data_IF_832528439743
#
_entry.id   IF_832528439743
#
_cell.length_a   1.000
_cell.length_b   1.000
_cell.length_c   1.000
_cell.angle_alpha   90.00
_cell.angle_beta   90.00
_cell.angle_gamma   90.00
#
_symmetry.space_group_name_H-M   'P 1'
#
loop_
_entity.id
_entity.type
_entity.pdbx_description
1 polymer ?
#
# COMPACT_ATOMS: atom_id res chain seq x y z
N UNK A 1 -70.85 5.86 66.12
CA UNK A 1 -70.61 7.45 67.10
C UNK A 1 -69.97 8.08 66.07
N UNK A 2 -70.32 9.32 65.24
CA UNK A 2 -69.56 9.94 64.08
C UNK A 2 -68.37 10.69 64.72
N UNK A 3 -67.85 10.58 63.01
CA UNK A 3 -66.02 11.49 63.45
C UNK A 3 -66.31 13.07 63.33
N UNK A 4 -65.14 13.14 64.29
CA UNK A 4 -64.98 15.02 63.61
C UNK A 4 -63.56 15.29 63.22
N UNK A 5 -63.00 15.76 62.23
CA UNK A 5 -62.29 15.19 61.32
C UNK A 5 -61.26 16.77 61.77
N UNK A 6 -59.32 16.55 62.28
CA UNK A 6 -58.35 17.17 61.61
C UNK A 6 -57.87 16.99 60.76
N UNK A 7 -57.77 18.50 59.81
CA UNK A 7 -56.98 18.25 58.52
C UNK A 7 -55.73 19.21 59.29
N UNK A 8 -54.59 18.33 58.76
CA UNK A 8 -53.31 18.85 58.84
C UNK A 8 -52.81 19.30 57.53
N UNK A 9 -52.21 20.33 57.32
CA UNK A 9 -51.68 20.27 55.48
C UNK A 9 -50.13 20.27 55.99
N UNK A 10 -49.88 19.20 55.03
CA UNK A 10 -48.37 19.41 54.58
C UNK A 10 -48.21 20.44 53.64
N UNK A 11 -47.31 20.85 53.92
CA UNK A 11 -46.38 21.91 52.72
C UNK A 11 -45.11 20.95 52.25
N UNK A 12 -45.58 20.48 50.94
CA UNK A 12 -44.41 19.70 50.40
C UNK A 12 -43.28 20.26 49.26
N UNK A 13 -42.26 20.67 50.54
CA UNK A 13 -40.90 21.60 49.30
C UNK A 13 -41.04 20.31 47.95
N UNK A 14 -41.21 21.77 47.10
CA UNK A 14 -40.80 20.84 45.84
C UNK A 14 -39.30 21.09 45.45
N UNK A 15 -38.65 19.98 45.28
CA UNK A 15 -37.37 20.22 44.80
C UNK A 15 -37.21 19.94 43.35
N UNK A 16 -36.92 21.13 42.27
CA UNK A 16 -37.10 21.53 41.20
C UNK A 16 -35.05 20.77 40.41
N UNK A 17 -35.38 19.51 40.16
CA UNK A 17 -33.90 18.91 39.53
C UNK A 17 -33.85 19.62 38.66
N UNK A 18 -32.34 20.58 38.16
CA UNK A 18 -31.61 20.78 37.22
C UNK A 18 -31.20 20.44 36.53
N UNK A 19 -31.42 20.03 35.25
CA UNK A 19 -30.88 19.05 34.83
C UNK A 19 -29.43 19.37 34.39
N UNK A 20 -28.38 18.57 34.82
CA UNK A 20 -27.11 18.60 34.48
C UNK A 20 -26.78 19.11 33.04
N UNK A 21 -26.34 20.55 32.56
CA UNK A 21 -25.61 21.01 31.45
C UNK A 21 -24.63 19.23 30.74
N UNK A 22 -24.93 19.10 29.86
CA UNK A 22 -24.15 17.97 29.17
C UNK A 22 -22.54 18.95 28.83
N UNK A 23 -21.87 17.79 29.06
CA UNK A 23 -20.15 18.64 29.12
C UNK A 23 -19.90 19.00 27.76
N UNK A 24 -19.34 19.84 27.29
CA UNK A 24 -18.87 20.12 25.64
C UNK A 24 -17.92 19.10 25.18
N UNK A 25 -17.89 18.65 23.89
CA UNK A 25 -17.13 18.28 23.31
C UNK A 25 -15.35 18.79 24.07
N UNK A 26 -14.33 17.42 23.57
CA UNK A 26 -13.39 17.73 24.10
C UNK A 26 -12.54 17.11 23.45
N UNK A 27 -11.08 17.21 23.28
CA UNK A 27 -10.03 16.33 22.36
C UNK A 27 -8.72 17.19 22.46
N UNK A 28 -7.95 16.49 21.49
CA UNK A 28 -6.57 17.12 21.22
C UNK A 28 -6.45 17.44 19.48
N UNK A 29 -6.18 18.09 19.08
CA UNK A 29 -5.94 18.41 17.29
C UNK A 29 -4.25 18.24 17.59
N UNK A 30 -4.03 17.55 17.10
CA UNK A 30 -2.41 16.73 17.07
C UNK A 30 -1.48 17.30 15.81
N UNK A 31 -1.95 18.20 15.07
CA UNK A 31 -1.67 18.87 13.86
C UNK A 31 -1.16 17.84 12.94
N UNK A 32 0.04 18.07 12.51
CA UNK A 32 1.00 17.52 11.39
C UNK A 32 1.02 15.80 11.82
N UNK A 33 0.76 14.28 10.64
CA UNK A 33 1.50 13.30 11.61
C UNK A 33 2.83 13.11 11.39
N UNK A 34 3.52 12.98 12.57
CA UNK A 34 5.06 13.09 12.60
C UNK A 34 5.64 14.10 13.26
N UNK A 35 4.70 15.22 13.76
CA UNK A 35 4.97 16.47 14.11
C UNK A 35 5.53 17.99 13.26
N UNK A 36 6.06 18.64 13.96
CA UNK A 36 6.66 19.86 12.69
C UNK A 36 5.83 21.00 12.66
N UNK A 37 6.01 22.42 12.40
CA UNK A 37 5.76 23.96 11.83
C UNK A 37 5.33 24.33 10.83
N UNK A 38 5.96 23.39 9.80
CA UNK A 38 6.10 23.92 7.74
C UNK A 38 5.12 22.91 7.33
N UNK A 39 4.28 23.22 6.71
CA UNK A 39 3.45 22.59 6.15
C UNK A 39 3.48 22.78 4.34
N UNK A 40 3.61 21.95 3.65
CA UNK A 40 4.11 22.11 1.87
C UNK A 40 2.73 21.12 1.54
N UNK A 41 2.55 21.74 0.47
CA UNK A 41 1.61 20.88 -0.36
C UNK A 41 0.25 20.30 0.46
N UNK A 42 -0.07 18.90 0.14
CA UNK A 42 -0.88 18.14 0.46
C UNK A 42 -0.51 17.66 1.79
N UNK A 43 -1.20 17.89 3.30
CA UNK A 43 -0.46 17.62 4.41
C UNK A 43 -1.59 16.58 5.81
N UNK A 44 -0.93 15.45 5.89
CA UNK A 44 -2.33 14.73 6.83
C UNK A 44 -2.48 15.53 8.19
N UNK A 45 -3.52 15.88 8.63
CA UNK A 45 -3.84 16.46 9.74
C UNK A 45 -4.53 15.71 11.11
N UNK A 46 -4.16 15.56 12.18
CA UNK A 46 -4.90 14.42 12.92
C UNK A 46 -5.31 14.64 14.51
N UNK A 47 -6.34 13.86 14.71
CA UNK A 47 -6.46 13.94 16.11
C UNK A 47 -7.32 13.13 16.73
N UNK A 48 -7.88 13.69 18.15
CA UNK A 48 -9.09 12.67 18.40
C UNK A 48 -9.74 13.75 19.14
N UNK A 49 -11.55 13.03 19.31
CA UNK A 49 -12.44 13.82 19.70
C UNK A 49 -13.27 13.17 20.80
N UNK A 50 -13.72 13.51 21.70
CA UNK A 50 -14.58 12.85 22.38
C UNK A 50 -16.05 13.73 23.28
N UNK A 51 -17.26 12.89 23.55
CA UNK A 51 -18.27 13.93 24.26
C UNK A 51 -19.10 12.64 24.54
N UNK A 52 -20.08 13.20 25.91
CA UNK A 52 -20.71 12.06 26.81
C UNK A 52 -21.86 11.56 25.50
N UNK A 53 -22.26 12.44 24.54
CA UNK A 53 -23.07 11.79 23.87
C UNK A 53 -22.29 11.53 22.45
N UNK A 54 -21.82 11.12 22.28
CA UNK A 54 -20.78 10.96 20.93
C UNK A 54 -20.80 12.20 19.85
N UNK A 55 -19.60 11.83 19.28
CA UNK A 55 -19.33 13.00 17.71
C UNK A 55 -19.92 12.61 16.70
N UNK A 56 -20.61 13.92 16.54
CA UNK A 56 -21.08 13.76 14.86
C UNK A 56 -20.26 14.12 13.74
N UNK A 57 -19.27 15.47 13.80
CA UNK A 57 -18.62 15.50 12.24
C UNK A 57 -17.39 16.47 13.50
N UNK A 58 -16.08 16.40 12.96
CA UNK A 58 -14.97 17.12 12.93
C UNK A 58 -14.31 17.81 12.01
N UNK A 59 -14.66 19.55 11.67
CA UNK A 59 -14.78 20.64 10.83
C UNK A 59 -13.43 20.84 10.76
N UNK A 60 -12.28 21.23 9.99
CA UNK A 60 -11.00 21.95 10.26
C UNK A 60 -11.16 23.05 9.31
N UNK A 61 -10.22 24.13 10.01
CA UNK A 61 -10.28 25.90 9.47
C UNK A 61 -8.86 26.13 9.60
N UNK A 62 -8.98 26.79 8.86
CA UNK A 62 -7.66 27.51 8.48
C UNK A 62 -7.85 28.95 8.23
N UNK A 63 -7.02 29.92 9.53
CA UNK A 63 -7.26 31.15 9.79
C UNK A 63 -9.30 31.44 9.92
N UNK A 64 -10.13 30.48 10.50
CA UNK A 64 -11.39 31.00 10.88
C UNK A 64 -12.08 30.65 9.32
N UNK A 65 -11.57 30.69 8.54
CA UNK A 65 -12.33 30.29 7.24
C UNK A 65 -12.14 28.42 6.92
N UNK A 66 -13.23 27.64 6.80
CA UNK A 66 -13.60 26.72 6.90
C UNK A 66 -12.73 25.59 5.59
N UNK A 67 -11.90 24.67 5.99
CA UNK A 67 -10.96 24.27 5.25
C UNK A 67 -11.61 22.49 4.72
N UNK A 68 -11.97 22.03 5.49
CA UNK A 68 -12.61 21.19 4.98
C UNK A 68 -13.77 20.20 6.23
N UNK A 69 -14.59 18.67 6.16
CA UNK A 69 -14.13 18.37 7.20
C UNK A 69 -13.43 16.55 7.38
N UNK A 70 -12.60 16.39 8.58
CA UNK A 70 -12.25 15.05 8.66
C UNK A 70 -13.13 14.01 8.68
N UNK A 71 -12.33 13.01 8.38
CA UNK A 71 -12.77 11.44 8.50
C UNK A 71 -12.71 11.13 10.35
N UNK A 72 -13.91 10.54 10.60
CA UNK A 72 -13.67 10.58 12.57
C UNK A 72 -14.34 9.18 12.44
N UNK A 73 -13.49 8.63 13.88
CA UNK A 73 -13.83 7.17 13.70
C UNK A 73 -12.41 6.36 13.52
N UNK A 74 -11.31 6.71 13.74
CA UNK A 74 -9.76 6.02 13.63
C UNK A 74 -9.68 5.67 14.78
N UNK A 75 -9.13 4.46 14.68
CA UNK A 75 -8.68 3.69 15.97
C UNK A 75 -7.87 4.49 17.41
N UNK A 76 -7.88 4.15 18.75
CA UNK A 76 -7.33 5.25 19.69
C UNK A 76 -7.23 4.25 20.55
N UNK A 77 -6.70 3.43 20.73
CA UNK A 77 -7.00 2.29 22.01
C UNK A 77 -5.61 2.72 23.29
N UNK A 78 -5.15 4.23 22.91
CA UNK A 78 -4.44 5.08 24.10
C UNK A 78 -5.57 6.13 24.93
N UNK A 79 -6.61 6.24 23.82
CA UNK A 79 -7.88 7.57 24.03
C UNK A 79 -8.79 6.74 25.03
N UNK A 80 -8.66 5.38 24.59
CA UNK A 80 -10.11 4.31 25.38
C UNK A 80 -9.34 4.11 26.51
N UNK A 81 -7.94 4.01 26.73
CA UNK A 81 -7.65 3.67 28.08
C UNK A 81 -7.46 4.57 29.21
N UNK A 82 -7.74 5.91 28.73
CA UNK A 82 -7.49 6.94 29.45
C UNK A 82 -9.14 7.55 29.86
N UNK A 83 -10.01 7.33 29.15
CA UNK A 83 -11.39 7.87 28.83
C UNK A 83 -12.70 6.45 28.86
N UNK A 84 -12.70 5.28 29.68
CA UNK A 84 -13.23 4.47 29.45
C UNK A 84 -14.84 4.63 29.68
N UNK A 85 -15.49 4.65 28.42
CA UNK A 85 -17.12 4.56 28.78
C UNK A 85 -17.18 5.83 27.83
N UNK A 86 -16.73 6.57 27.80
CA UNK A 86 -17.38 7.62 26.49
C UNK A 86 -17.66 6.94 25.34
N UNK A 87 -18.74 7.19 24.58
CA UNK A 87 -19.21 7.07 22.90
C UNK A 87 -17.58 7.11 22.51
N UNK A 88 -17.77 6.05 21.47
CA UNK A 88 -16.49 6.32 20.43
C UNK A 88 -15.12 5.65 20.87
N UNK A 89 -15.11 6.24 22.10
CA UNK A 89 -13.34 6.00 23.14
C UNK A 89 -12.57 5.21 22.43
N UNK A 90 -12.72 3.81 21.92
CA UNK A 90 -12.08 3.27 20.91
C UNK A 90 -11.85 3.47 19.45
N UNK A 91 -12.81 4.53 18.99
CA UNK A 91 -12.46 5.07 17.80
C UNK A 91 -12.56 6.73 17.94
N UNK A 92 -12.08 6.94 18.64
CA UNK A 92 -11.73 8.79 18.65
C UNK A 92 -11.14 9.69 17.80
N UNK A 93 -10.26 8.55 17.15
CA UNK A 93 -9.73 9.81 16.03
C UNK A 93 -10.00 10.25 15.07
N UNK A 94 -9.84 11.36 14.54
CA UNK A 94 -10.13 11.78 13.40
C UNK A 94 -8.56 13.10 12.91
N UNK A 95 -9.33 12.43 10.81
CA UNK A 95 -7.90 12.96 10.33
C UNK A 95 -8.41 13.56 8.75
N UNK A 96 -7.88 14.49 8.03
CA UNK A 96 -8.12 14.94 7.02
C UNK A 96 -6.53 15.09 6.38
N UNK A 97 -7.18 15.61 4.73
CA UNK A 97 -5.89 15.69 4.33
C UNK A 97 -5.95 17.27 3.82
N UNK A 98 -5.09 18.10 4.29
CA UNK A 98 -5.10 19.67 3.87
C UNK A 98 -4.46 19.89 2.96
N UNK A 99 -4.87 20.64 1.87
CA UNK A 99 -4.44 21.00 1.12
C UNK A 99 -3.59 23.04 1.33
N UNK A 100 -2.54 22.57 1.08
CA UNK A 100 -2.06 24.18 2.10
C UNK A 100 -1.76 25.29 0.91
N UNK A 101 -2.06 24.73 -0.52
CA UNK A 101 -2.07 25.73 -1.87
C UNK A 101 -2.65 26.59 -1.83
N UNK A 102 -3.76 26.63 -1.17
CA UNK A 102 -4.92 27.32 -1.01
C UNK A 102 -4.49 28.45 -0.22
N UNK A 103 -4.36 28.39 0.12
CA UNK A 103 -4.01 29.68 1.32
C UNK A 103 -1.88 30.19 1.02
N UNK A 104 -1.94 31.41 1.19
CA UNK A 104 -0.28 32.39 0.98
C UNK A 104 0.50 31.20 1.57
N UNK A 105 2.03 31.83 1.48
CA UNK A 105 3.09 31.20 2.39
C UNK A 105 3.02 32.11 3.54
N UNK A 106 3.44 31.96 5.06
CA UNK A 106 2.90 32.63 5.82
C UNK A 106 2.83 31.61 7.44
N UNK A 107 2.51 32.24 8.18
CA UNK A 107 2.05 31.42 9.36
C UNK A 107 0.59 31.63 9.46
N UNK A 108 -0.04 30.34 9.44
CA UNK A 108 -1.45 30.10 9.82
C UNK A 108 -1.97 29.26 10.71
N UNK A 109 -3.23 29.93 11.08
CA UNK A 109 -3.78 29.24 12.71
C UNK A 109 -4.84 28.22 12.40
N UNK A 110 -4.38 27.27 12.45
CA UNK A 110 -5.38 25.62 12.36
C UNK A 110 -5.95 25.23 13.26
N UNK A 111 -7.50 25.39 13.32
CA UNK A 111 -8.57 24.80 13.98
C UNK A 111 -9.15 23.77 13.95
N UNK A 112 -9.58 22.63 14.73
CA UNK A 112 -10.76 21.91 14.55
C UNK A 112 -12.23 22.07 15.15
N UNK A 113 -12.77 22.31 14.99
CA UNK A 113 -14.41 22.42 15.51
C UNK A 113 -14.62 21.12 15.46
N UNK A 114 -15.11 21.12 16.54
CA UNK A 114 -15.66 19.28 17.42
C UNK A 114 -17.26 19.53 16.80
N UNK A 115 -18.15 18.83 16.66
CA UNK A 115 -19.69 19.08 16.72
C UNK A 115 -19.81 17.29 17.50
N UNK A 116 -20.67 17.85 18.49
CA UNK A 116 -21.24 16.34 19.71
C UNK A 116 -22.74 16.17 18.70
N UNK A 117 -23.11 15.34 19.05
CA UNK A 117 -24.90 14.99 18.02
C UNK A 117 -26.30 15.46 18.49
N UNK A 118 -25.68 16.54 19.45
CA UNK A 118 -26.83 17.30 20.48
C UNK A 118 -26.39 18.75 20.00
N UNK A 119 -25.47 19.23 18.93
CA UNK A 119 -24.87 20.00 18.68
C UNK A 119 -24.30 20.92 19.31
N UNK A 120 -23.75 20.02 20.82
CA UNK A 120 -23.01 21.49 21.32
C UNK A 120 -21.32 21.33 20.28
N UNK A 121 -20.02 22.74 20.75
CA UNK A 121 -19.23 23.09 19.57
C UNK A 121 -18.48 22.99 20.73
N UNK A 122 -16.76 22.14 20.64
CA UNK A 122 -15.76 23.07 21.12
C UNK A 122 -14.54 22.97 19.60
N UNK A 123 -13.87 24.28 19.93
CA UNK A 123 -12.25 24.56 19.00
C UNK A 123 -11.53 23.95 19.86
N UNK A 124 -10.83 23.02 18.89
CA UNK A 124 -9.41 22.83 19.25
C UNK A 124 -8.60 23.04 18.42
N UNK A 125 -7.11 23.52 19.24
CA UNK A 125 -6.35 23.63 18.58
C UNK A 125 -6.25 25.37 17.98
N UNK A 126 -6.77 26.31 18.99
CA UNK A 126 -7.21 27.70 18.46
C UNK A 126 -5.38 28.55 18.46
N UNK A 127 -4.44 27.84 19.71
CA UNK A 127 -3.19 28.64 19.05
C UNK A 127 -1.99 27.35 17.99
N UNK A 128 -2.80 26.93 17.64
CA UNK A 128 -1.90 25.93 16.70
C UNK A 128 -1.41 26.63 15.79
N UNK A 129 -0.60 26.94 15.57
CA UNK A 129 0.27 27.52 13.85
C UNK A 129 1.02 26.90 12.94
N UNK A 130 1.03 26.66 12.19
CA UNK A 130 1.80 26.25 10.98
C UNK A 130 2.21 27.44 9.85
N UNK A 131 3.40 27.48 9.65
CA UNK A 131 3.87 27.76 8.35
C UNK A 131 3.61 27.45 7.12
N UNK A 132 2.77 27.89 6.03
CA UNK A 132 2.71 27.47 4.80
C UNK A 132 3.77 27.77 3.87
N UNK A 133 4.59 26.83 3.65
CA UNK A 133 5.82 27.39 2.70
C UNK A 133 5.54 26.41 1.36
N UNK A 134 4.93 26.50 0.50
CA UNK A 134 4.57 26.36 -0.78
C UNK A 134 5.51 27.10 -1.62
N UNK A 135 6.56 26.74 -1.53
CA UNK A 135 7.40 27.20 -2.74
C UNK A 135 8.09 26.20 -3.81
N UNK A 136 7.41 26.20 -5.14
CA UNK A 136 7.88 25.31 -6.13
C UNK A 136 8.98 24.69 -5.61
N UNK A 137 10.33 25.05 -5.58
CA UNK A 137 11.65 24.25 -4.72
C UNK A 137 11.17 23.81 -3.40
N UNK A 138 10.18 23.68 -2.61
CA UNK A 138 10.00 22.60 -1.03
C UNK A 138 9.28 21.36 -1.80
N UNK A 139 8.62 21.18 -2.64
CA UNK A 139 7.80 19.85 -3.13
C UNK A 139 8.63 19.16 -4.23
N UNK A 140 9.88 18.58 -3.91
CA UNK A 140 10.77 17.78 -4.26
C UNK A 140 9.61 15.91 -4.61
N UNK A 141 9.97 15.97 -5.65
CA UNK A 141 9.21 14.53 -6.10
C UNK A 141 9.11 13.42 -5.19
N UNK A 142 8.37 12.62 -4.83
CA UNK A 142 8.03 11.59 -4.26
C UNK A 142 7.51 10.14 -4.96
N UNK A 143 8.13 9.01 -3.86
CA UNK A 143 7.60 7.81 -4.51
C UNK A 143 8.11 6.72 -3.59
N UNK A 144 8.19 5.40 -4.42
CA UNK A 144 8.74 4.29 -3.88
C UNK A 144 9.14 2.80 -4.66
N UNK A 145 10.18 2.29 -4.10
CA UNK A 145 10.20 1.43 -4.92
C UNK A 145 9.49 0.17 -4.04
N UNK A 146 8.82 -0.58 -5.44
CA UNK A 146 7.76 -1.39 -5.54
C UNK A 146 8.01 -2.69 -5.15
N UNK A 147 9.72 -3.28 -5.95
CA UNK A 147 9.93 -4.13 -6.44
C UNK A 147 11.46 -3.49 -6.62
N UNK A 148 12.40 -4.98 -6.13
CA UNK A 148 12.25 -5.63 -5.10
C UNK A 148 12.17 -5.04 -4.10
N UNK A 149 12.01 -5.89 -2.60
CA UNK A 149 11.92 -5.34 -1.93
C UNK A 149 13.08 -5.64 -0.56
N UNK A 150 13.69 -4.56 0.42
CA UNK A 150 14.23 -4.05 0.95
C UNK A 150 14.99 -5.35 1.32
N UNK A 151 16.47 -5.63 1.41
CA UNK A 151 17.02 -6.97 2.00
C UNK A 151 17.01 -8.06 0.72
N UNK A 152 16.60 -7.71 -0.55
CA UNK A 152 16.63 -8.31 -1.51
C UNK A 152 17.97 -9.21 -2.22
N UNK A 153 17.87 -10.55 -2.54
CA UNK A 153 18.80 -11.07 -3.23
C UNK A 153 18.47 -10.96 -5.03
N UNK A 154 19.81 -9.63 -5.82
CA UNK A 154 19.75 -9.87 -6.79
C UNK A 154 20.86 -10.51 -7.51
N UNK A 155 20.25 -11.65 -8.46
CA UNK A 155 21.44 -12.34 -9.31
C UNK A 155 21.45 -11.89 -10.75
N UNK A 156 22.89 -12.57 -11.07
CA UNK A 156 23.32 -12.23 -12.29
C UNK A 156 24.36 -13.26 -12.73
N UNK A 157 24.41 -13.63 -13.68
CA UNK A 157 25.69 -14.63 -14.22
C UNK A 157 26.64 -13.49 -14.80
N UNK A 158 28.05 -14.19 -13.88
CA UNK A 158 28.84 -13.51 -13.80
C UNK A 158 30.09 -13.51 -14.76
N UNK A 159 29.65 -15.26 -15.32
CA UNK A 159 30.63 -15.37 -16.56
C UNK A 159 29.42 -14.44 -17.60
N UNK A 160 30.42 -13.91 -18.28
CA UNK A 160 30.01 -12.91 -19.00
C UNK A 160 29.56 -13.67 -20.82
N UNK A 161 29.62 -15.10 -20.70
CA UNK A 161 30.14 -15.58 -21.97
C UNK A 161 29.14 -16.93 -21.96
N UNK A 162 27.77 -16.65 -20.98
CA UNK A 162 26.65 -17.85 -21.06
C UNK A 162 25.67 -16.23 -21.39
N UNK A 163 25.26 -17.12 -22.61
CA UNK A 163 24.19 -16.29 -23.15
C UNK A 163 22.53 -16.25 -22.41
N UNK A 164 22.48 -17.11 -21.54
CA UNK A 164 21.18 -17.37 -20.60
C UNK A 164 21.88 -16.38 -19.43
N UNK A 165 21.44 -15.09 -19.94
CA UNK A 165 21.91 -14.05 -18.83
C UNK A 165 20.18 -14.00 -17.77
N UNK A 166 20.78 -13.48 -16.51
CA UNK A 166 19.69 -13.45 -15.66
C UNK A 166 20.03 -11.66 -15.40
N UNK A 167 18.57 -11.66 -15.19
CA UNK A 167 18.31 -9.59 -15.08
C UNK A 167 17.61 -9.56 -13.72
N UNK A 168 18.09 -8.49 -12.90
CA UNK A 168 16.84 -8.11 -11.84
C UNK A 168 16.43 -6.96 -11.78
N UNK A 169 15.38 -6.46 -11.89
CA UNK A 169 14.30 -5.24 -12.07
C UNK A 169 14.07 -4.69 -10.83
N UNK A 170 14.15 -3.57 -10.96
CA UNK A 170 13.69 -2.20 -10.10
C UNK A 170 12.51 -1.91 -10.57
N UNK A 171 11.49 -1.56 -10.11
CA UNK A 171 9.93 -0.96 -10.53
C UNK A 171 9.59 -0.41 -9.48
N UNK A 172 8.48 0.60 -9.68
CA UNK A 172 7.98 1.91 -8.87
C UNK A 172 7.04 2.69 -9.03
N UNK A 173 6.99 4.35 -8.35
CA UNK A 173 6.34 4.77 -8.91
C UNK A 173 7.27 6.21 -8.60
N UNK A 174 7.32 7.49 -9.25
CA UNK A 174 7.78 8.37 -8.74
C UNK A 174 6.79 9.62 -9.44
N UNK A 175 6.48 10.33 -8.70
CA UNK A 175 5.07 12.04 -8.79
C UNK A 175 5.57 13.08 -8.32
N UNK A 176 5.18 13.55 -8.79
CA UNK A 176 5.50 15.30 -8.14
C UNK A 176 4.29 15.85 -8.15
N UNK A 177 3.83 16.73 -7.39
CA UNK A 177 2.86 17.77 -6.83
C UNK A 177 2.75 18.65 -8.18
N UNK A 178 3.96 19.61 -7.88
CA UNK A 178 4.70 20.95 -7.93
C UNK A 178 3.50 21.90 -7.27
N UNK A 179 3.49 23.34 -7.53
CA UNK A 179 2.34 24.04 -7.31
C UNK A 179 1.93 24.86 -7.83
N UNK A 180 2.85 25.09 -9.44
CA UNK A 180 2.71 25.89 -10.39
C UNK A 180 2.51 25.20 -11.95
N UNK A 181 1.35 25.09 -12.95
CA UNK A 181 1.60 24.78 -14.06
C UNK A 181 3.33 24.75 -14.83
N UNK A 182 4.19 23.75 -14.89
CA UNK A 182 4.66 23.53 -15.40
C UNK A 182 6.25 22.92 -14.35
N UNK A 183 5.91 23.22 -12.97
CA UNK A 183 6.42 22.28 -11.99
C UNK A 183 5.88 21.34 -11.43
N UNK A 184 4.75 20.81 -11.89
CA UNK A 184 4.17 19.71 -11.91
C UNK A 184 4.87 18.57 -12.65
N UNK A 185 4.98 17.87 -12.06
CA UNK A 185 5.64 15.99 -12.35
C UNK A 185 7.06 15.94 -12.44
N UNK A 186 7.35 14.37 -12.76
CA UNK A 186 8.81 13.81 -12.99
C UNK A 186 9.08 14.40 -14.20
N UNK A 187 10.53 14.72 -14.35
CA UNK A 187 11.34 14.94 -15.49
C UNK A 187 11.71 13.74 -15.96
N UNK A 188 12.59 13.18 -14.34
CA UNK A 188 13.61 12.07 -15.08
C UNK A 188 13.49 11.25 -13.36
N UNK A 189 14.04 10.13 -13.49
CA UNK A 189 14.22 9.36 -12.82
C UNK A 189 15.51 8.67 -12.91
N UNK A 190 16.39 8.18 -11.93
CA UNK A 190 18.26 8.03 -11.82
C UNK A 190 17.75 6.41 -10.81
N UNK A 191 18.43 5.33 -11.04
CA UNK A 191 18.80 4.41 -10.25
C UNK A 191 20.54 5.02 -10.01
N UNK A 192 20.95 4.63 -8.44
CA UNK A 192 21.94 4.73 -8.44
C UNK A 192 22.07 3.42 -7.08
N UNK A 193 23.53 2.90 -7.26
CA UNK A 193 23.95 2.05 -6.74
C UNK A 193 25.24 2.90 -5.82
N UNK A 194 25.22 2.02 -4.44
CA UNK A 194 26.30 3.31 -3.57
C UNK A 194 26.03 4.38 -3.47
N UNK A 195 25.56 5.04 -4.56
CA UNK A 195 25.40 6.73 -4.18
C UNK A 195 25.89 7.22 -5.93
N UNK A 196 26.34 5.65 -6.58
CA UNK A 196 27.01 6.45 -8.13
C UNK A 196 25.95 5.98 -8.85
N UNK A 197 25.24 6.90 -10.14
CA UNK A 197 24.74 6.87 -10.88
C UNK A 197 25.10 5.57 -12.33
N UNK A 198 23.85 4.73 -11.72
CA UNK A 198 23.79 3.47 -12.67
C UNK A 198 23.12 3.85 -13.95
N UNK A 199 21.89 4.28 -13.84
CA UNK A 199 21.38 4.74 -15.23
C UNK A 199 20.08 6.04 -14.89
N UNK A 200 20.05 6.73 -15.72
CA UNK A 200 18.84 7.79 -16.13
C UNK A 200 17.97 7.60 -17.01
N UNK A 201 16.91 7.63 -16.43
CA UNK A 201 15.72 7.10 -17.26
C UNK A 201 14.89 8.05 -19.00
N UNK A 202 15.65 9.74 -19.17
CA UNK A 202 15.95 9.98 -20.01
C UNK A 202 16.55 9.50 -21.46
N UNK A 203 18.23 8.94 -20.83
CA UNK A 203 19.29 9.11 -21.64
C UNK A 203 19.52 7.19 -21.88
N UNK A 204 19.43 6.76 -21.00
CA UNK A 204 19.40 4.93 -21.12
C UNK A 204 18.47 4.23 -21.32
N UNK A 205 16.63 4.84 -21.40
CA UNK A 205 15.81 4.04 -21.95
C UNK A 205 15.57 3.75 -23.01
N UNK A 206 15.39 2.22 -23.24
CA UNK A 206 15.01 1.39 -24.37
C UNK A 206 14.03 0.20 -23.77
N UNK A 207 13.95 0.24 -25.11
CA UNK A 207 12.97 -1.48 -25.42
C UNK A 207 14.01 -2.68 -25.96
N UNK A 208 13.79 -3.46 -24.67
CA UNK A 208 14.86 -4.73 -25.11
C UNK A 208 13.96 -6.12 -24.76
N UNK A 209 13.45 -6.84 -25.56
CA UNK A 209 12.71 -8.44 -25.12
C UNK A 209 13.83 -8.83 -24.12
N UNK A 210 15.04 -9.27 -24.14
CA UNK A 210 16.07 -9.90 -23.17
C UNK A 210 15.52 -9.69 -21.96
N UNK A 211 15.64 -8.50 -21.66
CA UNK A 211 15.01 -7.40 -20.70
C UNK A 211 13.80 -7.28 -20.02
N UNK A 212 13.21 -8.44 -20.87
CA UNK A 212 11.49 -8.31 -20.39
C UNK A 212 10.77 -6.73 -20.56
N UNK A 213 10.97 -5.95 -21.56
CA UNK A 213 10.77 -4.83 -22.07
C UNK A 213 10.90 -3.62 -22.22
N UNK A 214 10.54 -2.62 -21.40
CA UNK A 214 10.91 -1.11 -21.64
C UNK A 214 12.32 -1.19 -20.28
N UNK A 215 13.23 -0.63 -20.69
CA UNK A 215 14.65 -0.89 -19.89
C UNK A 215 15.04 0.70 -19.25
N UNK A 216 15.36 0.85 -18.03
CA UNK A 216 15.72 2.03 -17.27
C UNK A 216 14.74 3.30 -17.62
N UNK A 217 13.90 3.08 -17.64
CA UNK A 217 12.82 3.79 -18.49
C UNK A 217 11.61 4.76 -17.22
N UNK A 218 10.79 5.79 -17.36
CA UNK A 218 10.01 6.31 -16.59
C UNK A 218 9.32 6.71 -17.32
N UNK A 219 7.75 6.84 -16.63
CA UNK A 219 6.33 7.54 -17.58
C UNK A 219 5.36 5.49 -17.71
N UNK A 220 5.31 4.95 -17.48
CA UNK A 220 5.31 4.09 -17.67
C UNK A 220 3.83 4.04 -16.78
N UNK A 221 2.70 3.19 -17.62
CA UNK A 221 1.33 3.64 -16.64
C UNK A 221 0.95 3.01 -15.65
N UNK A 222 0.58 3.45 -14.82
CA UNK A 222 0.10 3.19 -13.39
C UNK A 222 -1.73 3.47 -13.13
N UNK A 223 -2.23 2.76 -13.11
CA UNK A 223 -4.08 3.31 -12.66
C UNK A 223 -3.98 3.31 -11.51
N UNK A 224 -3.51 2.61 -10.71
CA UNK A 224 -3.49 2.21 -9.18
C UNK A 224 -3.14 3.61 -8.64
N UNK A 225 -1.58 4.38 -9.33
CA UNK A 225 -0.90 5.23 -8.71
C UNK A 225 -2.34 6.64 -9.17
N UNK A 226 -3.05 6.73 -10.12
CA UNK A 226 -3.88 7.58 -10.75
C UNK A 226 -5.20 7.53 -10.16
N UNK A 227 -5.14 6.35 -9.39
CA UNK A 227 -6.45 6.59 -8.28
C UNK A 227 -5.83 6.92 -6.91
N UNK A 228 -4.55 6.79 -6.32
CA UNK A 228 -4.44 7.20 -5.29
C UNK A 228 -4.33 8.38 -5.31
N UNK A 229 -3.44 9.02 -6.56
CA UNK A 229 -3.01 10.72 -6.56
C UNK A 229 -3.96 11.36 -7.79
N UNK A 230 -5.37 11.50 -7.88
CA UNK A 230 -6.36 12.17 -8.87
C UNK A 230 -5.79 13.04 -9.41
N UNK A 231 -5.72 14.25 -8.48
CA UNK A 231 -5.30 15.27 -8.92
C UNK A 231 -3.95 15.63 -9.19
N UNK A 232 -3.31 14.88 -9.35
CA UNK A 232 -1.76 15.03 -9.89
C UNK A 232 -1.86 14.42 -11.13
N UNK A 233 -1.42 15.67 -12.09
CA UNK A 233 -1.31 15.63 -13.59
C UNK A 233 -0.66 14.19 -14.07
N UNK A 234 0.31 14.00 -13.93
CA UNK A 234 1.11 12.84 -14.42
C UNK A 234 1.10 11.41 -13.56
N UNK A 235 -0.01 11.53 -12.80
CA UNK A 235 0.13 10.05 -11.54
C UNK A 235 -0.37 9.11 -12.61
N UNK A 236 -1.17 8.90 -13.60
CA UNK A 236 -0.94 8.05 -14.72
C UNK A 236 0.45 7.20 -14.92
N UNK A 237 1.39 8.03 -15.39
CA UNK A 237 2.71 7.90 -16.41
C UNK A 237 3.87 7.91 -15.13
N UNK A 238 3.53 7.43 -13.55
CA UNK A 238 4.48 7.69 -12.78
C UNK A 238 5.02 6.77 -12.48
N UNK A 239 5.19 5.32 -13.69
CA UNK A 239 5.79 4.11 -13.22
C UNK A 239 7.27 4.08 -13.83
N UNK A 240 8.08 4.04 -13.11
CA UNK A 240 9.38 3.41 -13.12
C UNK A 240 9.98 2.34 -13.38
N UNK A 241 11.21 1.69 -14.48
CA UNK A 241 11.30 0.40 -14.41
C UNK A 241 12.89 0.45 -14.69
N UNK A 242 13.87 -0.23 -13.99
CA UNK A 242 15.33 -0.38 -14.28
C UNK A 242 15.67 -1.91 -14.31
N UNK A 243 16.71 -2.15 -15.16
CA UNK A 243 17.24 -3.52 -15.40
C UNK A 243 18.90 -3.53 -15.02
N UNK A 244 19.30 -4.43 -13.94
CA UNK A 244 20.39 -4.87 -13.67
C UNK A 244 20.71 -6.10 -14.09
N UNK A 245 21.55 -6.40 -15.22
CA UNK A 245 22.38 -7.40 -14.96
C UNK A 245 23.99 -7.06 -13.66
N UNK A 246 23.87 -7.99 -12.66
CA UNK A 246 24.39 -8.22 -11.36
C UNK A 246 25.81 -8.94 -11.63
N UNK A 247 25.90 -9.85 -12.90
CA UNK A 247 27.21 -10.36 -13.59
C UNK A 247 28.02 -9.09 -14.02
N UNK A 248 27.27 -8.34 -14.95
CA UNK A 248 28.24 -6.90 -15.72
C UNK A 248 28.39 -6.22 -14.36
N UNK A 249 27.81 -6.01 -13.32
CA UNK A 249 27.97 -5.00 -12.53
C UNK A 249 29.70 -5.84 -11.53
N UNK A 250 29.70 -6.90 -11.19
CA UNK A 250 30.36 -7.51 -10.93
C UNK A 250 31.73 -7.61 -11.30
N UNK A 251 31.83 -7.42 -12.70
CA UNK A 251 32.80 -7.44 -14.02
C UNK A 251 33.28 -6.13 -13.87
N UNK A 252 32.44 -5.27 -13.74
CA UNK A 252 32.83 -3.76 -13.53
C UNK A 252 33.40 -2.86 -12.48
N UNK A 253 33.92 -4.02 -11.33
CA UNK A 253 34.20 -4.22 -9.75
C UNK A 253 33.24 -3.47 -9.09
N UNK A 254 32.06 -3.87 -9.07
CA UNK A 254 31.12 -3.98 -7.74
C UNK A 254 31.50 -5.43 -7.03
N UNK A 255 31.27 -5.38 -5.81
CA UNK A 255 32.00 -6.50 -5.07
C UNK A 255 30.28 -7.76 -4.81
N UNK A 256 30.53 -8.83 -4.84
CA UNK A 256 29.03 -9.53 -4.57
C UNK A 256 28.91 -9.07 -3.02
N UNK A 257 28.20 -9.25 -2.45
CA UNK A 257 27.75 -8.79 -0.77
C UNK A 257 26.60 -7.44 -0.52
N UNK A 258 26.54 -6.68 0.14
CA UNK A 258 25.66 -5.85 0.14
C UNK A 258 25.84 -4.33 -0.52
N UNK A 259 24.71 -3.83 -1.04
CA UNK A 259 24.45 -2.50 -1.70
C UNK A 259 23.46 -2.05 -1.26
N UNK A 260 23.40 -0.59 -1.76
CA UNK A 260 22.69 0.39 -1.45
C UNK A 260 22.02 0.86 -3.25
N UNK A 261 20.66 0.19 -3.00
CA UNK A 261 20.13 1.43 -4.61
C UNK A 261 19.37 1.74 -4.40
N UNK A 262 19.42 3.31 -4.62
CA UNK A 262 18.58 4.71 -4.32
C UNK A 262 18.01 4.74 -5.57
N UNK A 263 16.97 4.94 -5.58
CA UNK A 263 15.89 5.64 -6.87
C UNK A 263 15.91 7.28 -6.26
N UNK A 264 16.35 8.02 -7.43
CA UNK A 264 16.26 9.71 -7.25
C UNK A 264 15.24 10.00 -7.92
N UNK A 265 14.52 11.11 -8.36
CA UNK A 265 13.53 11.64 -9.14
C UNK A 265 14.42 13.43 -9.04
N UNK A 266 14.01 13.77 -10.50
CA UNK A 266 13.61 14.92 -10.64
C UNK A 266 13.03 15.83 -11.31
N UNK A 267 12.66 16.93 -11.01
CA UNK A 267 11.22 17.50 -11.82
C UNK A 267 11.54 18.22 -12.62
N UNK A 268 10.70 19.39 -13.59
CA UNK A 268 10.81 20.03 -14.77
C UNK A 268 11.34 21.42 -13.91
N UNK A 269 11.45 21.85 -12.85
CA UNK A 269 12.14 23.04 -12.20
C UNK A 269 13.49 22.90 -11.54
N UNK A 270 13.50 21.37 -11.59
CA UNK A 270 15.03 21.35 -11.00
C UNK A 270 15.45 20.74 -9.81
N UNK A 271 14.25 20.51 -8.90
CA UNK A 271 14.44 19.96 -7.90
C UNK A 271 14.71 18.41 -8.01
N UNK A 272 15.29 17.71 -6.92
CA UNK A 272 16.01 16.72 -6.84
C UNK A 272 15.65 15.72 -5.43
N UNK A 273 15.27 14.52 -5.42
CA UNK A 273 15.06 13.68 -3.76
C UNK A 273 15.65 12.81 -4.29
N UNK A 274 16.32 12.16 -3.31
CA UNK A 274 16.26 10.46 -3.50
C UNK A 274 14.69 10.11 -2.57
N UNK A 275 14.05 9.57 -3.49
CA UNK A 275 12.39 9.51 -3.20
C UNK A 275 12.37 8.10 -2.27
N UNK A 276 13.44 6.65 -2.66
CA UNK A 276 13.49 5.77 -2.11
C UNK A 276 14.82 5.15 -1.81
N UNK A 277 15.20 4.23 -0.59
CA UNK A 277 16.40 3.84 -1.04
C UNK A 277 16.68 2.40 0.12
N UNK A 278 16.66 1.23 -0.32
CA UNK A 278 16.98 -0.18 0.01
C UNK A 278 18.11 -0.93 0.01
N UNK A 279 18.58 -1.39 0.72
CA UNK A 279 19.66 -2.47 1.17
C UNK A 279 19.33 -3.64 0.25
N UNK A 280 20.02 -4.16 -1.02
CA UNK A 280 20.19 -5.38 -1.48
C UNK A 280 21.38 -6.20 -1.21
N UNK A 281 21.07 -7.32 -1.83
CA UNK A 281 22.32 -8.49 -1.94
C UNK A 281 22.95 -8.80 -3.00
N UNK A 282 24.12 -8.84 -3.67
CA UNK A 282 24.48 -8.88 -5.44
C UNK A 282 25.08 -10.36 -5.13
N UNK A 283 24.99 -11.10 -5.98
CA UNK A 283 25.48 -12.16 -6.08
C UNK A 283 25.68 -12.95 -7.49
N UNK A 284 26.36 -13.85 -7.40
CA UNK A 284 26.95 -14.53 -8.79
C UNK A 284 25.90 -15.75 -8.61
N UNK A 285 25.11 -15.85 -9.56
CA UNK A 285 24.48 -17.41 -9.76
C UNK A 285 25.36 -18.89 -10.05
N UNK A 286 26.52 -18.45 -10.42
CA UNK A 286 27.63 -19.77 -10.85
C UNK A 286 27.84 -20.37 -9.43
N UNK A 287 27.31 -21.93 -9.95
CA UNK A 287 27.88 -22.67 -8.72
C UNK A 287 26.68 -22.58 -7.43
N UNK A 288 25.79 -22.24 -7.93
CA UNK A 288 24.72 -22.39 -7.54
C UNK A 288 23.90 -23.89 -7.60
N UNK A 289 23.57 -24.52 -6.47
CA UNK A 289 23.04 -25.83 -7.22
C UNK A 289 21.50 -25.62 -7.32
N UNK A 290 20.90 -26.35 -8.26
CA UNK A 290 18.88 -26.56 -8.30
C UNK A 290 18.58 -25.53 -7.43
N UNK A 291 17.92 -24.50 -7.90
CA UNK A 291 17.57 -23.59 -7.01
C UNK A 291 15.57 -24.24 -7.39
N UNK A 292 15.58 -23.83 -6.00
CA UNK A 292 14.21 -24.35 -5.69
C UNK A 292 12.79 -23.13 -6.21
N UNK A 293 12.28 -23.81 -6.97
CA UNK A 293 10.89 -23.10 -7.89
C UNK A 293 10.20 -22.07 -6.93
N UNK A 294 9.92 -20.92 -7.51
CA UNK A 294 9.20 -19.67 -7.01
C UNK A 294 7.99 -19.29 -7.89
N UNK A 295 7.24 -18.67 -6.73
CA UNK A 295 5.67 -18.06 -7.58
C UNK A 295 4.64 -17.64 -6.56
N UNK A 296 3.49 -17.82 -7.17
CA UNK A 296 2.42 -17.35 -6.52
C UNK A 296 1.03 -18.02 -6.42
N UNK A 297 0.32 -18.40 -5.65
CA UNK A 297 -1.10 -19.20 -5.99
C UNK A 297 -1.97 -18.05 -5.65
N UNK A 298 -2.56 -17.50 -6.69
CA UNK A 298 -3.47 -16.65 -7.17
C UNK A 298 -4.99 -16.83 -6.59
N UNK A 299 -5.57 -17.79 -7.16
CA UNK A 299 -6.67 -18.74 -6.62
C UNK A 299 -6.34 -19.93 -6.26
N UNK A 300 -7.14 -20.44 -5.60
CA UNK A 300 -7.95 -19.59 -4.92
C UNK A 300 -7.20 -18.86 -3.75
N UNK A 301 -8.10 -17.75 -3.46
CA UNK A 301 -7.63 -16.80 -2.29
C UNK A 301 -8.12 -17.85 -1.00
N UNK A 302 -7.25 -17.29 0.16
CA UNK A 302 -7.17 -17.83 0.92
C UNK A 302 -8.84 -17.67 2.02
N UNK A 303 -9.61 -19.05 2.65
CA UNK A 303 -11.18 -18.41 2.42
C UNK A 303 -11.92 -18.44 1.93
N UNK A 304 -11.63 -18.51 0.68
CA UNK A 304 -12.83 -18.36 -0.37
C UNK A 304 -13.35 -19.60 -0.45
N UNK A 305 -15.07 -18.94 -1.43
CA UNK A 305 -15.78 -20.49 -0.65
C UNK A 305 -16.11 -20.23 -2.92
N UNK A 306 -16.47 -21.69 -2.75
CA UNK A 306 -15.82 -22.08 -3.84
C UNK A 306 -17.08 -23.20 -4.38
N UNK A 307 -17.87 -22.88 -5.48
CA UNK A 307 -19.05 -24.22 -6.06
C UNK A 307 -18.69 -24.61 -7.30
N UNK A 308 -19.38 -26.06 -7.84
CA UNK A 308 -19.07 -26.54 -9.12
C UNK A 308 -17.42 -26.59 -9.91
N UNK A 309 -17.48 -26.07 -10.67
CA UNK A 309 -16.05 -26.22 -11.62
C UNK A 309 -15.05 -24.40 -10.91
N UNK A 310 -14.28 -25.33 -10.71
CA UNK A 310 -13.30 -23.92 -10.34
C UNK A 310 -11.90 -23.75 -10.91
N UNK A 311 -11.17 -23.13 -11.61
CA UNK A 311 -10.53 -22.77 -12.17
C UNK A 311 -8.90 -21.83 -11.11
N UNK A 312 -8.05 -22.80 -10.65
CA UNK A 312 -7.43 -22.35 -9.90
C UNK A 312 -5.83 -22.03 -10.96
N UNK A 313 -5.59 -20.44 -10.35
CA UNK A 313 -4.16 -19.92 -11.04
C UNK A 313 -3.47 -19.47 -10.20
N UNK A 314 -2.36 -19.42 -11.08
CA UNK A 314 -1.05 -18.83 -10.37
C UNK A 314 -0.02 -18.40 -11.48
N UNK A 315 1.05 -18.56 -10.97
CA UNK A 315 2.64 -18.38 -12.05
C UNK A 315 3.64 -19.11 -11.18
N UNK A 316 4.64 -19.53 -11.88
CA UNK A 316 5.77 -20.24 -11.67
C UNK A 316 7.09 -20.23 -11.98
N UNK A 317 8.11 -20.33 -11.80
CA UNK A 317 9.14 -20.04 -12.09
C UNK A 317 10.64 -21.05 -11.99
N UNK A 318 11.46 -21.33 -12.56
CA UNK A 318 12.57 -22.21 -12.09
C UNK A 318 14.00 -21.87 -12.61
N UNK A 319 15.06 -21.46 -12.34
CA UNK A 319 15.94 -21.33 -13.14
C UNK A 319 16.22 -22.57 -14.36
N UNK A 320 16.20 -23.84 -13.67
CA UNK A 320 16.70 -24.84 -14.87
C UNK A 320 15.09 -25.55 -15.49
N UNK A 321 13.94 -24.55 -15.55
CA UNK A 321 12.92 -24.65 -16.31
C UNK A 321 11.83 -25.35 -15.61
N UNK A 322 10.26 -25.56 -15.38
CA UNK A 322 9.07 -25.48 -15.15
C UNK A 322 9.27 -26.97 -16.03
N UNK A 323 9.22 -28.16 -15.11
CA UNK A 323 8.10 -28.88 -16.15
C UNK A 323 7.23 -29.57 -15.86
N UNK A 324 6.96 -29.91 -14.47
CA UNK A 324 5.09 -29.98 -14.26
C UNK A 324 4.89 -29.09 -12.89
N UNK A 325 3.48 -28.74 -12.74
CA UNK A 325 2.89 -28.41 -11.82
C UNK A 325 1.52 -29.07 -11.25
N UNK A 326 1.97 -30.18 -10.11
CA UNK A 326 1.13 -31.25 -9.48
C UNK A 326 0.22 -29.87 -8.44
N UNK A 327 -0.67 -30.72 -8.29
CA UNK A 327 -1.56 -29.97 -7.45
C UNK A 327 -2.34 -31.19 -6.52
N UNK A 328 -2.43 -30.62 -5.26
CA UNK A 328 -2.90 -31.91 -4.49
C UNK A 328 -3.89 -31.13 -3.84
N UNK A 329 -4.84 -31.60 -3.03
CA UNK A 329 -5.67 -31.40 -2.36
C UNK A 329 -6.30 -32.13 -1.05
N UNK A 330 -6.07 -31.44 0.48
CA UNK A 330 -6.63 -32.43 1.18
C UNK A 330 -4.73 -33.90 1.58
N UNK A 331 -3.94 -32.93 0.72
CA UNK A 331 -2.87 -34.18 0.99
C UNK A 331 -2.79 -35.22 -0.53
N UNK A 332 -4.41 -35.21 -1.12
CA UNK A 332 -4.12 -36.35 -2.00
C UNK A 332 -3.94 -35.70 -3.30
N UNK A 333 -2.75 -36.23 -4.53
CA UNK A 333 -2.69 -35.50 -5.63
C UNK A 333 -4.26 -35.59 -6.50
N UNK A 334 -4.18 -34.47 -7.05
CA UNK A 334 -5.66 -34.56 -8.20
C UNK A 334 -5.40 -33.78 -9.44
N UNK A 335 -4.28 -33.70 -10.15
CA UNK A 335 -3.73 -33.38 -10.87
C UNK A 335 -2.69 -32.64 -11.54
N UNK A 336 -2.26 -32.65 -12.71
CA UNK A 336 -1.12 -31.62 -13.21
C UNK A 336 -2.14 -30.67 -13.84
N UNK A 337 -1.05 -29.30 -13.57
CA UNK A 337 -1.83 -28.03 -13.74
C UNK A 337 -1.24 -27.39 -15.49
N UNK A 338 -1.83 -26.85 -16.51
CA UNK A 338 -1.46 -26.59 -17.50
C UNK A 338 -0.65 -25.18 -17.47
N UNK A 339 0.61 -24.93 -18.03
CA UNK A 339 1.55 -23.70 -17.38
C UNK A 339 1.91 -23.41 -18.86
N UNK A 340 2.69 -22.01 -18.73
CA UNK A 340 2.73 -21.41 -20.53
C UNK A 340 1.93 -20.40 -20.36
N UNK A 341 1.21 -19.95 -19.73
CA UNK A 341 0.00 -18.85 -19.97
C UNK A 341 0.83 -17.34 -19.44
N UNK A 342 0.79 -16.46 -20.44
CA UNK A 342 1.49 -15.08 -20.36
C UNK A 342 0.45 -14.59 -19.43
N UNK A 343 1.64 -13.82 -18.40
CA UNK A 343 1.19 -12.91 -17.32
C UNK A 343 2.43 -11.64 -18.00
N UNK A 344 1.74 -10.65 -18.04
CA UNK A 344 2.70 -9.74 -18.45
C UNK A 344 3.35 -8.83 -17.19
N UNK A 345 3.08 -9.00 -16.05
CA UNK A 345 3.46 -8.13 -15.22
C UNK A 345 4.26 -8.86 -14.10
N UNK A 346 4.31 -10.12 -14.46
CA UNK A 346 5.33 -11.34 -13.60
C UNK A 346 6.40 -11.34 -15.08
N UNK A 347 6.20 -11.33 -16.04
CA UNK A 347 7.00 -11.43 -17.24
C UNK A 347 7.80 -10.15 -16.78
N UNK A 348 7.54 -8.90 -16.53
CA UNK A 348 8.27 -7.87 -16.62
C UNK A 348 9.33 -7.79 -15.41
N UNK A 349 8.75 -8.23 -14.06
CA UNK A 349 9.37 -8.14 -13.08
C UNK A 349 10.80 -9.08 -12.91
N UNK A 350 10.27 -10.54 -13.46
CA UNK A 350 11.49 -12.01 -13.58
C UNK A 350 11.95 -11.88 -15.76
N UNK A 351 12.39 -10.78 -15.95
CA UNK A 351 13.25 -11.42 -16.94
C UNK A 351 14.09 -12.41 -17.07
N UNK A 352 14.59 -13.47 -17.71
CA UNK A 352 15.67 -14.76 -18.25
C UNK A 352 15.37 -15.68 -18.30
N UNK A 353 14.12 -15.86 -16.89
CA UNK A 353 13.34 -17.41 -16.47
C UNK A 353 13.35 -17.42 -17.78
N UNK A 354 13.59 -19.07 -18.06
CA UNK A 354 12.99 -19.82 -19.38
C UNK A 354 11.41 -19.77 -19.22
N UNK A 355 10.56 -19.76 -18.45
CA UNK A 355 9.02 -19.25 -18.42
C UNK A 355 9.00 -18.10 -18.36
N UNK A 356 9.63 -17.12 -18.68
CA UNK A 356 9.33 -15.46 -18.98
C UNK A 356 8.58 -15.10 -19.78
N UNK A 357 8.57 -16.16 -20.99
CA UNK A 357 7.03 -15.48 -21.84
C UNK A 357 5.58 -16.15 -21.27
N UNK A 358 5.88 -17.30 -20.70
CA UNK A 358 4.41 -17.91 -20.24
C UNK A 358 4.47 -18.41 -18.68
N UNK A 359 4.82 -17.23 -17.76
CA UNK A 359 4.72 -18.42 -16.50
C UNK A 359 3.81 -18.46 -15.38
N UNK A 360 2.89 -18.27 -16.25
CA UNK A 360 1.15 -18.30 -15.40
C UNK A 360 1.12 -19.76 -15.55
N UNK A 361 0.09 -20.22 -14.72
CA UNK A 361 -0.79 -21.67 -14.98
C UNK A 361 -1.87 -21.77 -14.61
N UNK A 362 -2.96 -22.48 -14.60
CA UNK A 362 -4.46 -23.04 -14.58
C UNK A 362 -4.58 -24.39 -14.67
N UNK A 363 -4.99 -25.08 -13.77
CA UNK A 363 -5.44 -26.47 -13.04
C UNK A 363 -7.66 -26.21 -12.60
N UNK A 364 -8.38 -26.99 -13.62
CA UNK A 364 -9.39 -27.04 -13.64
C UNK A 364 -9.83 -27.94 -12.22
N UNK A 365 -10.89 -27.58 -11.30
CA UNK A 365 -11.13 -28.89 -10.29
C UNK A 365 -12.95 -28.96 -10.64
N UNK A 366 -13.07 -29.85 -9.98
CA UNK A 366 -14.55 -30.22 -10.65
C UNK A 366 -14.53 -30.56 -8.40
N UNK A 367 -15.56 -29.37 -7.86
CA UNK A 367 -15.63 -29.37 -6.53
C UNK A 367 -16.90 -30.38 -5.96
N UNK A 368 -17.54 -30.62 -7.15
CA UNK A 368 -18.57 -32.16 -6.92
C UNK A 368 -17.44 -33.74 -6.43
N UNK A 369 -16.05 -33.76 -6.94
CA UNK A 369 -15.75 -34.66 -6.37
C UNK A 369 -15.26 -34.58 -4.81
N UNK A 370 -15.63 -33.90 -4.32
CA UNK A 370 -15.78 -33.24 -2.89
C UNK A 370 -16.57 -32.79 -2.27
N UNK A 371 -16.43 -33.46 -0.71
CA UNK A 371 -17.82 -33.14 0.28
C UNK A 371 -17.51 -31.16 1.04
N UNK A 372 -18.60 -30.91 0.93
CA UNK A 372 -18.34 -29.30 1.38
C UNK A 372 -17.95 -29.15 2.77
N UNK A 373 -16.96 -28.29 2.50
CA UNK A 373 -16.13 -27.99 4.09
C UNK A 373 -15.04 -27.48 3.63
N UNK A 374 -13.97 -26.76 4.67
CA UNK A 374 -12.76 -26.29 4.16
C UNK A 374 -11.62 -27.36 3.89
N UNK A 375 -11.33 -27.22 2.97
CA UNK A 375 -9.65 -27.76 2.16
C UNK A 375 -9.31 -27.13 2.19
N UNK A 376 -7.57 -27.59 1.76
CA UNK A 376 -6.17 -27.42 1.66
C UNK A 376 -5.52 -27.48 0.27
N UNK A 377 -5.83 -26.55 -0.63
CA UNK A 377 -5.12 -26.99 -1.77
C UNK A 377 -3.06 -26.49 -1.37
N UNK A 378 -2.40 -27.58 -1.99
CA UNK A 378 -0.84 -27.48 -1.76
C UNK A 378 -0.59 -27.47 -3.67
N UNK A 379 0.20 -26.61 -3.84
CA UNK A 379 0.87 -26.67 -5.14
C UNK A 379 2.01 -27.03 -5.12
N UNK A 380 2.72 -27.60 -6.05
CA UNK A 380 3.97 -28.16 -6.21
C UNK A 380 4.78 -28.18 -7.25
N UNK A 381 5.60 -27.91 -7.87
CA UNK A 381 6.50 -27.23 -9.06
C UNK A 381 7.44 -29.02 -9.19
N UNK A 382 7.58 -29.18 -10.08
CA UNK A 382 8.97 -30.16 -10.22
C UNK A 382 9.23 -29.33 -11.55
N UNK A 383 10.68 -29.52 -11.36
CA UNK A 383 11.50 -28.75 -12.57
C UNK A 383 12.35 -29.48 -13.17
N UNK A 384 13.08 -29.19 -14.46
CA UNK A 384 13.45 -30.08 -15.54
C UNK A 384 14.68 -31.05 -14.88
N UNK A 385 14.83 -30.95 -13.80
CA UNK A 385 16.05 -31.73 -13.31
C UNK A 385 15.19 -32.60 -12.18
N UNK A 386 13.92 -32.60 -11.92
CA UNK A 386 13.01 -33.53 -11.22
C UNK A 386 13.09 -33.19 -10.03
N UNK A 387 13.33 -31.86 -9.37
CA UNK A 387 13.27 -31.63 -8.10
C UNK A 387 12.03 -31.05 -7.75
N UNK A 388 10.85 -31.46 -6.62
CA UNK A 388 10.27 -30.64 -6.22
C UNK A 388 10.23 -29.77 -5.34
N UNK A 389 9.39 -28.44 -5.45
CA UNK A 389 9.95 -27.45 -4.52
C UNK A 389 7.91 -27.49 -4.25
N UNK A 390 7.40 -27.33 -2.81
CA UNK A 390 6.53 -26.94 -2.44
C UNK A 390 6.04 -25.28 -2.47
N UNK A 391 5.44 -24.86 -3.56
CA UNK A 391 5.49 -23.75 -4.11
C UNK A 391 4.24 -23.13 -2.79
N UNK A 392 3.59 -23.56 -2.57
CA UNK A 392 2.57 -22.88 -0.97
C UNK A 392 1.44 -23.72 -0.75
N UNK A 393 0.48 -23.38 0.18
CA UNK A 393 -0.40 -24.06 0.36
C UNK A 393 -1.60 -22.73 0.46
N UNK A 394 -2.65 -23.22 0.24
CA UNK A 394 -3.74 -22.06 0.48
C UNK A 394 -5.21 -23.25 0.69
N UNK A 395 -5.73 -22.48 2.21
CA UNK A 395 -7.08 -23.27 2.39
C UNK A 395 -8.37 -22.77 1.92
N UNK A 396 -9.10 -23.14 1.66
CA UNK A 396 -10.66 -22.50 0.55
C UNK A 396 -11.50 -23.40 1.05
N UNK A 397 -12.77 -23.17 0.64
CA UNK A 397 -13.91 -23.39 1.22
C UNK A 397 -14.86 -23.65 0.31
N UNK A 398 -15.43 -25.09 0.15
CA UNK A 398 -16.54 -26.00 -0.66
C UNK A 398 -17.89 -25.97 -0.21
N UNK A 399 -18.79 -25.25 -0.64
CA UNK A 399 -20.42 -25.05 -0.34
C UNK A 399 -21.27 -25.27 -2.13
N UNK A 400 -21.65 -26.05 -1.81
CA UNK A 400 -22.34 -26.48 -3.59
C UNK A 400 -24.20 -26.36 -2.89
N UNK A 401 -24.10 -25.64 -1.92
CA UNK A 401 -25.65 -25.25 -1.39
C UNK A 401 -25.86 -23.67 -2.10
N UNK A 402 -24.88 -23.14 -2.61
CA UNK A 402 -25.30 -21.45 -2.98
C UNK A 402 -24.28 -20.99 -4.35
N UNK A 403 -24.13 -22.01 -5.25
CA UNK A 403 -23.89 -22.14 -6.53
C UNK A 403 -24.85 -22.08 -7.47
N UNK A 404 -26.57 -22.07 -7.13
CA UNK A 404 -27.47 -21.68 -7.55
C UNK A 404 -28.69 -20.55 -7.70
N UNK A 405 -27.90 -19.44 -7.21
CA UNK A 405 -28.34 -18.56 -7.00
C UNK A 405 -28.01 -17.04 -6.94
N UNK A 406 -28.13 -16.90 -8.46
CA UNK A 406 -28.26 -14.92 -8.57
C UNK A 406 -27.22 -13.98 -8.73
N UNK A 407 -26.89 -13.08 -9.48
CA UNK A 407 -26.01 -12.20 -9.90
C UNK A 407 -26.63 -11.56 -8.73
N UNK A 408 -25.49 -10.20 -8.53
CA UNK A 408 -25.38 -9.67 -7.28
C UNK A 408 -24.57 -8.39 -8.01
#
# INVERSE_FOLDING_TARGET
MARNLLLLTFAGLLLVAVPAAAAPPFGSFGGLVGGGNVATGIMPLHGWALDDLGIDRVEVYVDGVPAGTAYYGFRRPDVEAVYPGYPDSATAGFGIELNSTLWLNGFHTLSAVVVARDGERTTLGESYQLQFNNASHLLPPFGEIEFPHSGAQLFGHCDLRDRNRRYSVIDGFAVDTGVELGDTGVKYVELLINGAIYANSVTDCFYSAATGGMTNCFGLPRTDIRSRYPSIPNALHAGYRFVLDVGVLVELGFNQGFHELTVRAGDYYGNVANIAEIPVVFLCDENQGNQGAYGEIELPVPLGIYAGEITFTGWALDWEGVNKIHMFVDGNWVGTAVHGFPRPGVSARYPGFPESAGPGWAFDLDAAAFTDGLHLLQVVVEDDLGVETVLGEVPFLLDSYHGGGGAF
#
